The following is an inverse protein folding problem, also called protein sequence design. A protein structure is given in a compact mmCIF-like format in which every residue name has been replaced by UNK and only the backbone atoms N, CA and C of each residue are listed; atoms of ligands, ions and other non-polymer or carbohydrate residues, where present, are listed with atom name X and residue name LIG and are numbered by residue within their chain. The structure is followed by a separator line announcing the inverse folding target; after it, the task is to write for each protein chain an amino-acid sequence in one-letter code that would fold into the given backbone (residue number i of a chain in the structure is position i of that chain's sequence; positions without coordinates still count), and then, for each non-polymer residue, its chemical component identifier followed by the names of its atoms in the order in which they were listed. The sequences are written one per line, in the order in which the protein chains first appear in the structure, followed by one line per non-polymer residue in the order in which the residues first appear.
data_IF_238045609940
#
_entry.id   IF_238045609940
#
_cell.length_a   1.000
_cell.length_b   1.000
_cell.length_c   1.000
_cell.angle_alpha   90.00
_cell.angle_beta   90.00
_cell.angle_gamma   90.00
#
_symmetry.space_group_name_H-M   'P 1'
#
loop_
_entity.id
_entity.type
_entity.pdbx_description
1 polymer ?
#
# COMPACT_ATOMS: atom_id res chain seq x y z
N UNK A 1 -2.87 32.00 4.55
CA UNK A 1 -3.55 30.55 4.20
C UNK A 1 -3.55 29.81 5.22
N UNK A 2 -4.69 28.87 5.65
CA UNK A 2 -4.26 28.12 7.00
C UNK A 2 -4.35 26.98 6.46
N UNK A 3 -3.68 26.29 6.84
CA UNK A 3 -3.66 24.89 6.75
C UNK A 3 -3.95 23.72 7.83
N UNK A 4 -4.36 22.71 7.73
CA UNK A 4 -4.46 22.22 8.99
C UNK A 4 -4.68 20.77 8.45
N UNK A 5 -4.04 19.76 9.74
CA UNK A 5 -3.91 18.30 10.00
C UNK A 5 -4.80 17.92 11.33
N UNK A 6 -5.58 16.98 10.85
CA UNK A 6 -6.87 16.46 12.12
C UNK A 6 -5.66 15.42 12.47
N UNK A 7 -5.92 14.46 13.80
CA UNK A 7 -6.06 13.07 14.41
C UNK A 7 -6.64 12.48 13.28
N UNK A 8 -6.07 11.58 12.93
CA UNK A 8 -6.57 10.16 12.11
C UNK A 8 -7.41 9.22 13.48
N UNK A 9 -8.39 9.03 13.11
CA UNK A 9 -9.68 8.23 14.11
C UNK A 9 -9.88 6.71 13.77
N UNK A 10 -9.58 6.50 12.65
CA UNK A 10 -9.27 5.01 11.73
C UNK A 10 -8.91 4.32 13.07
N UNK A 11 -9.23 3.19 13.43
CA UNK A 11 -8.26 1.72 14.21
C UNK A 11 -7.30 1.43 13.18
N UNK A 12 -6.46 1.40 13.93
CA UNK A 12 -4.86 0.97 13.27
C UNK A 12 -4.05 2.11 12.57
N UNK A 13 -4.54 3.16 12.13
CA UNK A 13 -4.14 4.38 11.48
C UNK A 13 -3.22 5.02 12.13
N UNK A 14 -1.91 4.93 11.93
CA UNK A 14 -1.05 5.38 12.81
C UNK A 14 -0.25 7.18 12.18
N UNK A 15 -0.57 7.12 10.59
CA UNK A 15 -0.01 7.79 10.30
C UNK A 15 -0.12 9.58 10.21
N UNK A 16 0.33 10.52 10.23
CA UNK A 16 -0.13 11.98 10.20
C UNK A 16 0.28 12.53 9.07
N UNK A 17 -0.71 13.38 8.18
CA UNK A 17 -0.88 13.90 7.77
C UNK A 17 0.15 15.09 7.23
N UNK A 18 0.98 15.48 8.26
CA UNK A 18 2.02 16.81 7.93
C UNK A 18 2.75 16.17 9.15
N UNK A 19 3.39 15.96 9.12
CA UNK A 19 4.99 15.81 9.93
C UNK A 19 5.01 17.43 10.46
N UNK A 20 6.69 17.23 11.66
CA UNK A 20 6.98 18.56 11.85
C UNK A 20 7.74 19.40 11.07
N UNK A 21 8.57 18.54 10.55
CA UNK A 21 9.61 18.92 9.20
C UNK A 21 8.80 19.62 8.17
N UNK A 22 7.61 19.22 7.72
CA UNK A 22 6.66 19.31 6.92
C UNK A 22 6.13 20.93 7.42
N UNK A 23 5.63 20.56 8.20
CA UNK A 23 4.61 21.76 9.18
C UNK A 23 5.88 23.17 8.94
N UNK A 24 7.15 22.81 9.49
CA UNK A 24 8.22 24.32 9.75
C UNK A 24 8.43 24.49 8.23
N UNK A 25 8.38 23.46 7.33
CA UNK A 25 8.42 24.24 5.52
C UNK A 25 7.51 25.23 5.20
N UNK A 26 6.20 24.87 5.53
CA UNK A 26 4.85 25.30 5.34
C UNK A 26 4.87 26.76 6.00
N UNK A 27 5.34 26.81 7.17
CA UNK A 27 5.80 28.14 8.11
C UNK A 27 6.11 28.87 7.36
N UNK A 28 7.82 28.54 7.45
CA UNK A 28 9.04 29.16 6.32
C UNK A 28 8.52 29.82 5.45
N UNK A 29 7.35 29.05 4.20
CA UNK A 29 6.80 29.42 3.27
C UNK A 29 5.13 31.02 3.51
N UNK A 30 5.43 30.86 4.65
CA UNK A 30 4.07 32.08 5.08
C UNK A 30 2.68 31.76 5.37
N UNK A 31 2.64 30.40 5.57
CA UNK A 31 1.11 29.90 5.86
C UNK A 31 1.25 29.03 7.62
N UNK A 32 -0.10 29.63 7.87
CA UNK A 32 -0.65 29.09 8.97
C UNK A 32 -0.90 27.80 9.23
N UNK A 33 0.16 27.47 10.07
CA UNK A 33 0.04 25.52 10.32
C UNK A 33 -0.85 25.26 11.86
N UNK A 34 -2.03 25.13 11.28
CA UNK A 34 -2.92 24.14 13.02
C UNK A 34 -2.69 22.61 12.61
N UNK A 35 -2.13 22.24 13.81
CA UNK A 35 -2.15 20.56 13.87
C UNK A 35 -3.29 20.25 15.02
N UNK A 36 -4.31 19.16 14.89
CA UNK A 36 -5.05 18.65 16.34
C UNK A 36 -4.12 18.30 17.12
N UNK A 37 -4.10 18.39 18.52
CA UNK A 37 -3.09 17.70 19.96
C UNK A 37 -3.03 16.26 19.28
N UNK A 38 -2.41 15.87 19.75
CA UNK A 38 -2.06 14.38 19.63
C UNK A 38 -2.35 13.42 18.15
N UNK A 39 -2.43 14.74 16.93
CA UNK A 39 -2.22 13.84 15.59
C UNK A 39 -1.16 13.23 15.19
N UNK A 40 -0.07 13.90 16.12
CA UNK A 40 1.34 12.66 15.19
C UNK A 40 1.70 11.97 16.49
N UNK A 41 0.83 11.46 17.42
CA UNK A 41 1.44 10.85 18.37
C UNK A 41 1.61 9.54 18.40
N UNK A 42 0.18 8.62 17.68
CA UNK A 42 1.45 7.48 16.84
C UNK A 42 1.91 7.44 16.10
N UNK A 43 2.49 8.62 15.08
CA UNK A 43 3.59 8.65 14.31
C UNK A 43 5.07 8.59 15.04
N UNK A 44 4.94 9.01 16.40
CA UNK A 44 6.17 9.28 17.53
C UNK A 44 6.35 10.79 17.43
N UNK A 45 5.67 11.45 17.24
CA UNK A 45 5.11 12.88 16.84
C UNK A 45 4.88 13.57 17.83
N UNK A 46 5.52 14.49 19.34
CA UNK A 46 4.69 14.83 20.28
C UNK A 46 4.32 15.95 20.08
N UNK A 47 3.36 16.73 20.22
CA UNK A 47 3.12 18.17 20.05
C UNK A 47 4.07 19.10 20.13
N UNK A 48 4.83 19.07 21.30
CA UNK A 48 6.12 19.96 21.20
C UNK A 48 7.26 19.93 20.08
N UNK A 49 6.82 19.29 19.00
CA UNK A 49 7.61 19.29 18.14
C UNK A 49 7.72 20.15 16.81
N UNK A 50 5.84 20.05 17.09
CA UNK A 50 5.02 21.03 16.05
C UNK A 50 5.34 22.50 16.37
N UNK A 51 5.10 22.64 17.55
CA UNK A 51 5.04 23.86 18.51
C UNK A 51 6.54 24.79 18.09
N UNK A 52 7.37 23.75 18.52
CA UNK A 52 8.99 23.66 18.12
C UNK A 52 9.41 24.38 16.34
N UNK A 53 7.88 23.36 15.76
CA UNK A 53 8.14 24.11 14.16
C UNK A 53 7.49 25.23 13.61
N UNK A 54 7.16 26.10 14.65
CA UNK A 54 5.95 27.24 14.39
C UNK A 54 4.52 26.92 13.96
N UNK A 55 4.08 25.50 14.46
CA UNK A 55 2.53 25.25 13.87
C UNK A 55 1.77 25.59 15.28
N UNK A 56 0.85 26.28 15.19
CA UNK A 56 -0.54 26.21 16.15
C UNK A 56 -0.86 24.53 16.72
N UNK A 57 -0.75 24.20 17.98
CA UNK A 57 -1.52 23.25 18.35
C UNK A 57 -2.62 23.07 19.06
N UNK A 58 -3.63 22.67 18.64
CA UNK A 58 -5.12 23.20 19.28
C UNK A 58 -5.75 22.13 19.66
N UNK A 59 -7.04 21.76 20.37
CA UNK A 59 -7.31 20.25 21.32
C UNK A 59 -8.34 20.81 20.24
N UNK A 60 -9.17 21.14 18.93
CA UNK A 60 -10.00 20.67 18.45
C UNK A 60 -9.49 22.42 17.20
N UNK A 61 -9.48 20.99 15.97
CA UNK A 61 -9.60 22.35 15.03
C UNK A 61 -10.58 22.99 14.46
N UNK A 62 -11.43 24.46 14.54
CA UNK A 62 -12.15 25.19 13.37
C UNK A 62 -12.36 24.81 11.86
N UNK A 63 -13.05 23.83 11.71
CA UNK A 63 -12.40 23.54 10.31
C UNK A 63 -13.37 24.67 9.27
N UNK A 64 -14.56 25.39 10.00
CA UNK A 64 -14.93 26.26 8.85
C UNK A 64 -14.10 27.47 9.51
N UNK A 65 -12.87 28.01 9.50
CA UNK A 65 -11.54 28.71 9.01
C UNK A 65 -10.53 28.20 8.36
N UNK A 66 -10.27 26.51 8.06
CA UNK A 66 -9.32 26.23 7.10
C UNK A 66 -9.56 25.87 5.94
N UNK A 67 -8.46 26.57 4.85
CA UNK A 67 -8.37 27.15 3.46
C UNK A 67 -7.80 25.70 3.01
N UNK A 68 -6.83 25.02 3.60
CA UNK A 68 -6.64 23.75 3.30
C UNK A 68 -6.73 22.26 4.03
N UNK A 69 -7.14 21.37 4.21
CA UNK A 69 -7.37 20.39 5.16
C UNK A 69 -6.35 19.18 4.74
N UNK A 70 -5.07 18.71 5.08
CA UNK A 70 -4.64 17.84 4.35
C UNK A 70 -4.88 16.12 5.76
N UNK A 71 -4.60 15.39 4.80
CA UNK A 71 -5.87 13.93 5.41
C UNK A 71 -5.02 12.65 5.06
N UNK A 72 -5.23 12.06 5.65
CA UNK A 72 -4.29 10.46 4.98
C UNK A 72 -5.05 9.39 5.03
N UNK A 73 -6.34 9.54 5.60
CA UNK A 73 -7.71 8.58 5.39
C UNK A 73 -8.25 9.61 4.45
N UNK A 74 -9.22 8.54 3.81
CA UNK A 74 -11.03 9.42 3.15
C UNK A 74 -11.69 10.07 4.10
N UNK A 75 -12.03 11.48 4.48
CA UNK A 75 -12.67 12.16 5.01
C UNK A 75 -14.51 11.74 5.11
N UNK A 76 -14.89 11.79 6.28
CA UNK A 76 -16.11 11.48 6.43
C UNK A 76 -16.84 12.66 6.28
N UNK A 77 -18.34 12.47 6.10
CA UNK A 77 -19.48 13.30 5.49
C UNK A 77 -19.43 13.98 6.67
N UNK A 78 -19.24 13.97 7.87
CA UNK A 78 -19.16 14.72 8.65
C UNK A 78 -18.14 15.92 8.91
N UNK A 79 -17.08 15.85 8.54
CA UNK A 79 -16.21 16.38 8.27
C UNK A 79 -16.21 17.54 7.21
N UNK A 80 -16.42 16.82 5.83
CA UNK A 80 -16.49 17.30 4.88
C UNK A 80 -17.69 18.02 5.25
N UNK A 81 -19.03 18.59 5.48
CA UNK A 81 -20.02 19.07 6.28
C UNK A 81 -19.48 20.31 6.77
N UNK A 82 -18.10 20.05 7.90
CA UNK A 82 -17.89 20.97 8.51
C UNK A 82 -17.15 22.22 8.19
N UNK A 83 -16.62 21.69 6.70
CA UNK A 83 -15.58 22.68 6.37
C UNK A 83 -16.37 24.11 5.30
N UNK A 84 -15.86 25.20 5.31
CA UNK A 84 -16.46 26.37 4.59
C UNK A 84 -16.68 25.85 3.43
N UNK A 85 -17.00 26.15 2.30
CA UNK A 85 -17.28 26.37 0.79
C UNK A 85 -15.62 27.32 0.19
N UNK A 86 -15.06 26.24 -0.52
CA UNK A 86 -13.89 26.84 -1.12
C UNK A 86 -12.21 26.56 -0.38
N UNK A 87 -12.84 25.37 0.45
CA UNK A 87 -11.82 24.82 1.28
C UNK A 87 -11.24 23.72 0.00
N UNK A 88 -10.27 23.47 -0.14
CA UNK A 88 -8.99 22.72 -0.26
C UNK A 88 -8.49 21.37 0.01
N UNK A 89 -8.96 19.71 0.10
CA UNK A 89 -8.52 19.03 0.93
C UNK A 89 -7.35 18.01 -0.09
N UNK A 90 -6.32 17.81 0.75
CA UNK A 90 -5.60 17.01 0.01
C UNK A 90 -4.69 15.60 0.82
N UNK A 91 -5.28 14.42 0.45
CA UNK A 91 -4.70 13.61 0.63
C UNK A 91 -5.27 11.72 -0.30
N UNK A 92 -5.18 11.27 0.36
CA UNK A 92 -5.89 9.47 -0.27
C UNK A 92 -7.31 9.44 0.06
N UNK A 93 -8.24 9.89 -0.74
CA UNK A 93 -9.71 9.83 -0.71
C UNK A 93 -10.02 8.66 -1.36
N UNK A 94 -9.81 7.69 -1.94
CA UNK A 94 -10.26 6.52 -2.28
C UNK A 94 -11.54 6.89 -3.17
N UNK A 95 -11.42 7.94 -3.85
CA UNK A 95 -12.21 8.17 -4.99
C UNK A 95 -13.41 6.97 -5.51
N UNK A 96 -13.31 5.89 -6.43
CA UNK A 96 -13.56 5.13 -6.15
C UNK A 96 -14.33 4.30 -5.47
N UNK A 97 -13.84 4.44 -4.57
CA UNK A 97 -14.89 3.69 -3.32
C UNK A 97 -15.70 4.22 -2.60
N UNK A 98 -15.69 5.82 -2.38
CA UNK A 98 -15.78 6.38 -1.21
C UNK A 98 -16.95 7.58 -1.68
N UNK A 99 -17.65 6.59 -2.82
CA UNK A 99 -18.86 7.77 -3.83
C UNK A 99 -19.58 9.18 -2.24
N UNK A 100 -19.62 8.46 -1.27
CA UNK A 100 -20.50 9.52 -0.63
C UNK A 100 -20.02 10.24 -0.20
N UNK A 101 -18.49 10.39 0.42
CA UNK A 101 -17.56 11.22 0.37
C UNK A 101 -17.44 12.37 -0.69
N UNK A 102 -16.86 11.70 -1.95
CA UNK A 102 -17.07 12.32 -3.21
C UNK A 102 -18.16 13.22 -3.57
N UNK A 103 -19.49 12.87 -3.37
CA UNK A 103 -21.31 13.65 -3.29
C UNK A 103 -20.81 14.87 -2.20
N UNK A 104 -20.48 14.70 -0.70
CA UNK A 104 -20.82 15.60 0.49
C UNK A 104 -19.29 16.67 -0.09
N UNK A 105 -18.20 16.04 -0.66
CA UNK A 105 -17.32 16.95 -1.51
C UNK A 105 -17.90 18.08 -2.22
N UNK A 106 -17.81 17.59 -3.29
CA UNK A 106 -19.22 18.44 -4.40
C UNK A 106 -20.26 19.13 -4.39
N UNK A 107 -21.04 18.84 -3.61
CA UNK A 107 -22.14 19.49 -2.77
C UNK A 107 -22.06 20.93 -1.59
N UNK A 108 -21.06 20.49 -1.13
CA UNK A 108 -20.18 21.64 0.04
C UNK A 108 -19.17 22.36 -1.20
N UNK A 109 -18.89 22.02 -2.52
CA UNK A 109 -18.27 23.16 -2.99
C UNK A 109 -16.47 23.26 -2.47
N UNK A 110 -15.96 21.53 -2.21
CA UNK A 110 -14.61 21.73 -1.94
C UNK A 110 -13.90 20.90 -2.90
N UNK A 111 -12.73 22.20 -3.24
CA UNK A 111 -12.13 21.15 -4.43
C UNK A 111 -10.96 20.37 -3.32
N UNK A 112 -11.40 18.79 -4.20
CA UNK A 112 -10.23 18.03 -3.64
C UNK A 112 -9.25 17.03 -4.19
N UNK A 113 -7.69 16.99 -4.15
CA UNK A 113 -6.53 16.31 -4.61
C UNK A 113 -6.49 14.76 -4.15
N UNK A 114 -7.21 14.48 -4.45
CA UNK A 114 -6.76 12.35 -4.60
C UNK A 114 -5.46 12.17 -5.05
N UNK A 115 -4.49 11.81 -3.68
CA UNK A 115 -2.91 11.86 -4.22
C UNK A 115 -2.97 10.19 -4.92
N UNK A 116 -4.03 9.32 -4.85
CA UNK A 116 -4.09 8.11 -5.38
C UNK A 116 -4.35 8.47 -6.89
N UNK A 117 -4.57 9.64 -7.45
CA UNK A 117 -5.01 9.88 -8.75
C UNK A 117 -4.28 11.13 -9.24
N UNK A 118 -3.32 10.82 -8.28
CA UNK A 118 -1.63 11.54 -9.36
C UNK A 118 -1.25 10.85 -10.18
N UNK A 119 -1.06 11.86 -11.63
CA UNK A 119 -0.68 11.07 -13.02
C UNK A 119 0.83 10.37 -12.34
N UNK A 120 1.21 9.01 -12.80
CA UNK A 120 2.90 8.93 -13.07
C UNK A 120 3.72 8.87 -14.30
N UNK A 121 4.16 10.10 -14.04
CA UNK A 121 4.54 11.19 -14.93
C UNK A 121 5.80 11.37 -14.13
N UNK A 122 6.75 11.91 -14.65
CA UNK A 122 8.63 12.36 -13.82
C UNK A 122 8.13 12.98 -12.87
N UNK A 123 7.39 14.51 -13.37
CA UNK A 123 7.35 15.91 -12.86
C UNK A 123 6.27 15.96 -11.55
N UNK A 124 5.58 14.86 -11.61
CA UNK A 124 4.93 14.51 -10.12
C UNK A 124 5.24 13.35 -9.20
N UNK A 125 6.39 12.86 -9.29
CA UNK A 125 6.86 11.51 -8.90
C UNK A 125 7.32 12.38 -7.35
N UNK A 126 7.32 13.46 -6.74
CA UNK A 126 7.48 14.14 -5.41
C UNK A 126 5.53 13.86 -5.01
N UNK A 127 4.74 13.99 -5.29
CA UNK A 127 3.71 14.01 -5.25
C UNK A 127 2.58 12.21 -5.15
N UNK A 128 3.76 11.37 -5.44
CA UNK A 128 3.04 10.46 -5.62
C UNK A 128 3.08 9.77 -4.39
N UNK A 129 2.31 9.45 -3.32
CA UNK A 129 2.14 9.26 -2.21
C UNK A 129 1.56 7.68 -2.12
N UNK A 130 1.08 7.46 -3.71
CA UNK A 130 0.36 5.93 -3.36
C UNK A 130 2.03 4.99 -3.50
N UNK A 131 3.03 5.59 -4.44
CA UNK A 131 4.05 4.76 -4.72
C UNK A 131 4.78 4.64 -3.12
N UNK A 132 5.11 5.51 -2.67
CA UNK A 132 5.88 5.76 -1.51
C UNK A 132 5.00 4.74 -0.43
N UNK A 133 3.70 4.90 -0.17
CA UNK A 133 3.20 4.00 0.54
C UNK A 133 3.12 2.16 0.09
N UNK A 134 3.09 2.25 -1.16
CA UNK A 134 3.10 0.74 -2.06
C UNK A 134 4.52 0.15 -1.11
N UNK A 135 5.86 1.13 -1.27
CA UNK A 135 6.95 0.58 -0.82
C UNK A 135 7.09 0.09 0.54
N UNK A 136 6.66 0.74 1.74
CA UNK A 136 6.29 0.88 2.80
C UNK A 136 5.50 -0.61 3.28
N UNK A 137 4.54 -0.68 2.34
CA UNK A 137 3.47 -2.12 2.48
C UNK A 137 4.75 -3.02 2.10
N UNK A 138 5.46 -3.23 1.01
CA UNK A 138 6.36 -4.06 0.58
C UNK A 138 7.09 -4.83 1.70
N UNK A 139 8.03 -3.98 2.18
CA UNK A 139 8.84 -3.62 2.98
C UNK A 139 8.41 -4.30 4.77
N UNK A 140 7.16 -3.81 5.03
CA UNK A 140 6.65 -4.26 6.10
C UNK A 140 5.84 -5.59 6.00
N UNK A 141 5.00 -5.91 4.88
CA UNK A 141 4.95 -7.26 4.70
C UNK A 141 5.14 -8.34 4.90
N UNK A 142 7.04 -8.38 4.94
CA UNK A 142 7.92 -9.22 4.69
C UNK A 142 8.40 -9.39 5.98
N UNK A 143 8.06 -8.33 6.73
CA UNK A 143 8.89 -8.33 8.71
C UNK A 143 7.37 -9.07 8.85
N UNK A 144 6.15 -9.37 9.01
CA UNK A 144 5.17 -9.32 9.39
C UNK A 144 5.22 -10.82 9.19
N UNK A 145 5.88 -11.74 7.78
CA UNK A 145 6.33 -13.22 7.57
C UNK A 145 6.94 -13.04 8.23
N UNK A 146 7.96 -12.43 8.29
CA UNK A 146 9.50 -13.24 9.44
C UNK A 146 9.12 -13.47 10.96
N UNK A 147 7.99 -12.52 11.49
CA UNK A 147 7.94 -12.44 12.94
C UNK A 147 7.12 -14.05 12.86
N UNK A 148 5.98 -14.10 11.90
CA UNK A 148 5.33 -15.34 12.29
C UNK A 148 5.51 -16.14 11.68
N UNK A 149 6.56 -16.63 10.75
CA UNK A 149 7.38 -17.81 10.00
C UNK A 149 8.35 -18.64 11.38
N UNK A 150 7.97 -19.98 11.76
CA UNK A 150 8.68 -20.46 12.94
C UNK A 150 10.23 -21.10 12.09
N UNK A 151 10.87 -20.78 11.22
CA UNK A 151 11.62 -21.31 10.46
C UNK A 151 12.67 -20.23 10.30
N UNK A 152 13.85 -20.04 9.93
CA UNK A 152 14.86 -18.74 9.25
C UNK A 152 15.19 -18.87 7.48
N UNK A 153 14.85 -17.21 7.77
CA UNK A 153 15.17 -17.10 6.70
C UNK A 153 15.89 -17.05 5.57
N UNK A 154 17.59 -17.62 5.97
CA UNK A 154 18.32 -17.46 5.42
C UNK A 154 18.64 -18.76 5.51
N UNK A 155 19.66 -19.75 4.87
CA UNK A 155 20.47 -20.82 4.78
C UNK A 155 21.28 -20.70 5.68
N UNK A 156 20.97 -21.35 6.97
CA UNK A 156 22.13 -22.08 8.10
C UNK A 156 22.94 -23.14 8.27
N UNK A 157 24.01 -23.24 8.06
CA UNK A 157 24.48 -24.67 8.48
C UNK A 157 25.51 -24.62 9.88
N UNK A 158 24.98 -25.56 10.75
CA UNK A 158 25.34 -25.83 12.17
C UNK A 158 25.99 -27.17 11.88
N UNK A 159 26.99 -27.54 13.10
CA UNK A 159 26.91 -29.50 13.76
C UNK A 159 26.21 -30.01 13.77
N UNK A 160 24.73 -29.33 13.89
CA UNK A 160 23.51 -30.77 13.94
C UNK A 160 22.95 -30.73 11.77
N UNK A 161 23.58 -29.83 11.01
CA UNK A 161 23.50 -29.84 9.73
C UNK A 161 22.89 -28.68 9.41
N UNK A 162 22.29 -28.42 8.07
CA UNK A 162 21.73 -27.87 7.16
C UNK A 162 20.59 -27.15 7.03
N UNK A 163 20.21 -25.81 7.08
CA UNK A 163 18.57 -25.58 7.85
C UNK A 163 18.42 -24.95 6.06
N UNK A 164 17.28 -25.03 5.69
CA UNK A 164 17.69 -24.84 3.83
C UNK A 164 17.03 -23.41 4.29
N UNK A 165 17.15 -22.08 2.99
CA UNK A 165 16.27 -21.01 3.20
C UNK A 165 15.20 -21.07 2.90
N UNK A 166 14.62 -19.92 3.48
CA UNK A 166 12.76 -20.14 3.51
C UNK A 166 12.55 -19.67 1.68
N UNK A 167 11.35 -20.14 1.56
CA UNK A 167 11.38 -19.74 0.24
C UNK A 167 9.44 -18.86 -0.21
N UNK A 168 10.44 -17.82 -0.36
CA UNK A 168 9.08 -16.79 -0.70
C UNK A 168 8.56 -16.43 -2.10
N UNK A 169 7.41 -16.52 -2.22
CA UNK A 169 6.34 -16.13 -3.60
C UNK A 169 5.59 -14.93 -3.49
N UNK A 170 6.27 -14.15 -4.14
CA UNK A 170 5.38 -12.90 -4.19
C UNK A 170 4.57 -12.86 -5.53
N UNK A 171 3.32 -12.45 -5.32
CA UNK A 171 2.45 -12.51 -6.35
C UNK A 171 1.98 -10.92 -6.56
N UNK A 172 2.18 -10.27 -7.71
CA UNK A 172 2.02 -9.28 -8.23
C UNK A 172 3.53 -8.51 -7.82
N UNK A 173 4.28 -8.10 -9.04
CA UNK A 173 5.65 -7.38 -9.05
C UNK A 173 5.33 -5.49 -9.36
N UNK A 174 4.92 -4.96 -9.12
CA UNK A 174 4.42 -3.57 -8.67
C UNK A 174 5.31 -3.09 -7.79
N UNK A 175 5.38 -2.11 -7.16
CA UNK A 175 6.11 -1.11 -6.39
C UNK A 175 6.02 -1.97 -4.70
N UNK A 176 5.20 -2.50 -4.37
CA UNK A 176 5.09 -2.93 -3.28
C UNK A 176 5.77 -4.59 -3.07
N UNK A 177 5.71 -5.25 -4.38
CA UNK A 177 5.66 -7.01 -4.89
C UNK A 177 7.28 -7.07 -4.87
N UNK A 178 7.87 -5.67 -5.68
CA UNK A 178 9.43 -5.30 -5.80
C UNK A 178 10.09 -4.63 -4.62
N UNK A 179 9.75 -4.58 -3.50
CA UNK A 179 10.27 -4.24 -2.19
C UNK A 179 10.27 -5.32 -1.24
N UNK A 180 8.73 -6.15 -1.66
CA UNK A 180 8.96 -7.47 -1.02
C UNK A 180 9.97 -8.46 -1.26
N UNK A 181 10.58 -8.27 -2.64
CA UNK A 181 11.04 -8.86 -3.13
C UNK A 181 12.52 -9.08 -2.41
N UNK A 182 12.73 -7.45 -2.93
CA UNK A 182 14.27 -6.65 -1.93
C UNK A 182 14.51 -7.44 -0.84
N UNK A 183 13.43 -6.99 0.01
CA UNK A 183 13.57 -7.17 1.25
C UNK A 183 13.33 -9.16 2.24
N UNK A 184 13.32 -9.44 1.21
CA UNK A 184 13.44 -11.10 1.76
C UNK A 184 14.05 -11.35 1.15
N UNK A 185 15.18 -10.70 0.08
CA UNK A 185 16.33 -11.12 -0.60
C UNK A 185 17.44 -10.69 0.55
N UNK A 186 17.33 -9.48 1.03
CA UNK A 186 17.98 -9.15 2.66
C UNK A 186 17.70 -9.69 3.45
N UNK A 187 17.11 -10.58 3.51
CA UNK A 187 16.95 -11.86 4.64
C UNK A 187 17.11 -13.00 4.66
N UNK A 188 17.72 -13.32 3.17
CA UNK A 188 18.37 -14.86 2.93
C UNK A 188 17.43 -15.49 2.72
N UNK A 189 16.14 -15.33 2.01
CA UNK A 189 15.36 -15.86 1.34
C UNK A 189 15.73 -16.04 -0.08
N UNK A 190 15.02 -17.48 -0.60
CA UNK A 190 14.90 -17.81 -1.84
C UNK A 190 13.46 -17.13 -2.21
N UNK A 191 13.69 -16.29 -3.54
CA UNK A 191 12.80 -15.46 -3.98
C UNK A 191 12.10 -15.95 -5.39
N UNK A 192 10.85 -15.86 -5.63
CA UNK A 192 9.93 -16.46 -6.74
C UNK A 192 9.29 -15.20 -6.54
N UNK A 193 8.71 -14.68 -8.03
CA UNK A 193 7.97 -13.91 -7.98
C UNK A 193 6.97 -14.25 -9.15
N UNK A 194 5.55 -13.67 -9.21
CA UNK A 194 5.10 -13.47 -10.61
C UNK A 194 4.15 -12.23 -10.66
N UNK A 195 4.03 -11.87 -12.19
CA UNK A 195 3.10 -11.03 -12.48
C UNK A 195 2.38 -10.91 -13.80
N UNK A 196 1.17 -10.91 -14.00
CA UNK A 196 0.71 -10.78 -15.61
C UNK A 196 1.39 -10.21 -16.60
N UNK A 197 2.54 -8.93 -16.16
CA UNK A 197 3.63 -8.17 -17.13
C UNK A 197 4.41 -8.99 -17.18
N UNK A 198 4.90 -9.45 -18.11
CA UNK A 198 6.17 -10.40 -18.84
C UNK A 198 7.53 -9.08 -18.34
N UNK A 199 7.01 -7.63 -18.66
CA UNK A 199 7.90 -6.84 -19.06
C UNK A 199 8.55 -7.08 -17.46
N UNK A 200 7.77 -6.79 -15.89
CA UNK A 200 8.37 -7.26 -14.33
C UNK A 200 9.24 -8.10 -14.72
N UNK A 201 9.41 -9.13 -15.44
CA UNK A 201 10.60 -10.33 -15.25
C UNK A 201 12.51 -9.19 -14.77
N UNK A 202 12.35 -8.56 -15.63
CA UNK A 202 13.41 -7.72 -15.39
C UNK A 202 13.61 -7.21 -14.46
N UNK A 203 12.75 -6.57 -13.91
CA UNK A 203 12.78 -5.90 -12.58
C UNK A 203 12.88 -6.59 -11.02
N UNK A 204 12.23 -8.09 -11.13
CA UNK A 204 12.03 -8.89 -10.60
C UNK A 204 13.82 -9.73 -10.19
N UNK A 205 14.41 -9.54 -11.75
CA UNK A 205 15.40 -10.18 -11.66
C UNK A 205 16.24 -8.96 -11.07
N UNK A 206 16.51 -7.71 -11.00
CA UNK A 206 17.02 -7.11 -10.65
C UNK A 206 16.73 -6.59 -9.10
N UNK A 207 16.20 -6.89 -8.58
CA UNK A 207 15.37 -7.53 -7.05
C UNK A 207 16.24 -8.52 -6.39
N UNK A 208 17.13 -9.16 -7.68
CA UNK A 208 17.64 -10.43 -7.10
C UNK A 208 16.17 -11.77 -6.72
N UNK A 209 15.40 -11.71 -7.10
CA UNK A 209 13.80 -12.71 -7.04
C UNK A 209 14.20 -13.41 -8.99
N UNK A 210 13.49 -14.37 -8.66
CA UNK A 210 13.18 -15.34 -9.92
C UNK A 210 12.16 -15.31 -10.46
N UNK A 211 11.91 -14.77 -11.52
CA UNK A 211 10.36 -14.61 -12.45
C UNK A 211 9.89 -15.79 -13.08
N UNK A 212 8.53 -16.03 -12.53
CA UNK A 212 7.35 -17.00 -12.84
C UNK A 212 7.07 -17.18 -14.02
N UNK A 213 7.00 -17.63 -15.37
CA UNK A 213 6.45 -17.24 -16.58
C UNK A 213 5.67 -18.60 -16.30
N UNK A 214 4.18 -18.06 -16.92
CA UNK A 214 3.36 -19.22 -17.20
C UNK A 214 2.54 -19.32 -18.65
N UNK A 215 2.69 -20.34 -18.79
CA UNK A 215 2.11 -20.96 -19.85
C UNK A 215 0.43 -20.63 -20.01
N UNK A 216 -0.07 -19.39 -20.60
CA UNK A 216 -1.16 -19.19 -20.82
C UNK A 216 -1.82 -19.03 -22.10
N UNK A 217 -0.84 -19.16 -22.80
CA UNK A 217 -1.24 -19.25 -24.53
C UNK A 217 -2.38 -20.33 -24.94
N UNK A 218 -1.97 -21.24 -24.30
CA UNK A 218 -3.26 -22.28 -24.40
C UNK A 218 -4.40 -21.93 -24.47
N UNK A 219 -4.86 -21.11 -23.35
CA UNK A 219 -6.18 -20.63 -23.23
C UNK A 219 -6.81 -19.55 -23.97
N UNK A 220 -5.85 -18.88 -24.96
CA UNK A 220 -6.92 -17.88 -25.85
C UNK A 220 -6.75 -18.32 -27.42
N UNK A 221 -6.44 -20.06 -27.56
CA UNK A 221 -7.11 -20.74 -28.35
C UNK A 221 -8.93 -21.19 -28.71
N UNK A 222 -9.47 -21.06 -27.69
CA UNK A 222 -10.62 -22.16 -27.91
C UNK A 222 -11.36 -20.76 -27.80
N UNK A 223 -11.43 -20.44 -28.72
CA UNK A 223 -12.97 -19.43 -29.39
C UNK A 223 -14.18 -19.07 -28.23
N UNK A 224 -14.03 -18.27 -27.39
CA UNK A 224 -15.33 -18.13 -26.65
C UNK A 224 -15.92 -16.93 -26.50
N UNK A 225 -16.88 -16.53 -25.68
CA UNK A 225 -17.40 -15.28 -25.44
C UNK A 225 -16.26 -14.29 -24.48
N UNK A 226 -16.05 -12.96 -24.36
CA UNK A 226 -14.94 -12.46 -24.03
C UNK A 226 -14.72 -12.37 -22.30
N UNK A 227 -16.26 -13.16 -22.19
CA UNK A 227 -15.66 -13.15 -20.41
C UNK A 227 -15.58 -14.39 -19.97
N UNK A 228 -16.19 -15.63 -21.01
CA UNK A 228 -15.54 -16.83 -20.70
C UNK A 228 -14.28 -16.83 -20.74
N UNK A 229 -13.57 -16.10 -21.83
CA UNK A 229 -12.07 -16.45 -22.03
C UNK A 229 -11.88 -15.45 -20.50
N UNK A 230 -11.88 -14.54 -19.84
CA UNK A 230 -11.56 -14.05 -19.12
C UNK A 230 -11.33 -15.00 -17.67
N UNK A 231 -12.72 -15.52 -17.46
CA UNK A 231 -12.80 -16.79 -16.65
C UNK A 231 -11.57 -18.20 -16.95
N UNK A 232 -11.98 -18.70 -17.34
CA UNK A 232 -10.80 -19.72 -17.92
C UNK A 232 -9.62 -19.53 -18.33
N UNK A 233 -8.99 -18.14 -18.78
CA UNK A 233 -8.01 -18.01 -18.29
C UNK A 233 -7.35 -17.34 -17.08
N UNK A 234 -8.21 -17.15 -15.95
CA UNK A 234 -8.43 -16.51 -14.61
C UNK A 234 -8.26 -18.41 -13.32
N UNK A 235 -9.00 -19.51 -14.45
CA UNK A 235 -9.21 -20.67 -13.75
C UNK A 235 -7.33 -21.45 -14.21
N UNK A 236 -6.71 -20.91 -15.24
CA UNK A 236 -5.78 -21.78 -15.80
C UNK A 236 -4.46 -21.04 -14.99
N UNK A 237 -4.78 -19.73 -14.80
CA UNK A 237 -3.68 -18.82 -13.86
C UNK A 237 -3.43 -19.75 -12.50
N UNK A 238 -4.43 -19.86 -12.36
CA UNK A 238 -4.65 -20.15 -10.55
C UNK A 238 -4.21 -22.01 -10.65
N UNK A 239 -4.37 -22.70 -11.93
CA UNK A 239 -3.68 -24.04 -11.48
C UNK A 239 -2.38 -23.96 -12.04
N UNK A 240 -1.86 -23.33 -12.48
CA UNK A 240 -0.19 -23.51 -13.18
C UNK A 240 0.32 -22.71 -12.21
N UNK A 241 -0.29 -21.60 -11.07
CA UNK A 241 0.19 -21.13 -9.76
C UNK A 241 0.02 -22.05 -8.58
N UNK A 242 -0.59 -22.99 -8.85
CA UNK A 242 -0.75 -24.10 -7.33
C UNK A 242 0.47 -24.69 -7.26
N UNK A 243 1.03 -25.26 -8.10
CA UNK A 243 2.51 -25.94 -7.07
C UNK A 243 3.80 -24.89 -7.00
N UNK A 244 3.50 -23.60 -7.43
CA UNK A 244 4.59 -22.72 -6.82
C UNK A 244 3.93 -22.30 -5.59
N UNK A 245 2.68 -22.36 -5.36
CA UNK A 245 2.10 -22.16 -3.95
C UNK A 245 2.19 -23.08 -2.94
N UNK A 246 1.90 -24.51 -3.73
CA UNK A 246 2.38 -25.17 -2.53
C UNK A 246 3.91 -25.39 -1.88
N UNK A 247 4.77 -25.28 -3.20
CA UNK A 247 6.28 -24.95 -3.12
C UNK A 247 6.65 -24.02 -1.77
N UNK A 248 6.22 -22.94 -2.08
CA UNK A 248 6.07 -21.69 -1.05
C UNK A 248 6.27 -21.76 0.59
N UNK A 249 7.20 -21.38 0.89
CA UNK A 249 6.75 -21.19 2.81
C UNK A 249 5.77 -19.96 2.93
N UNK A 250 6.18 -19.20 2.51
CA UNK A 250 5.75 -17.63 2.57
C UNK A 250 5.11 -17.01 1.24
N UNK A 251 4.27 -16.36 1.13
CA UNK A 251 3.65 -15.71 0.43
C UNK A 251 2.88 -14.55 0.87
N UNK A 252 3.32 -13.22 -0.69
CA UNK A 252 3.36 -12.29 -0.30
C UNK A 252 2.08 -12.06 -0.91
N UNK A 253 0.68 -11.51 -1.22
CA UNK A 253 0.02 -10.84 -2.31
C UNK A 253 -0.13 -9.44 -2.23
N UNK A 254 0.19 -8.99 -3.42
CA UNK A 254 0.29 -7.17 -3.72
C UNK A 254 -0.46 -7.35 -5.10
N UNK A 255 -0.70 -7.84 -5.78
CA UNK A 255 -1.57 -7.87 -7.25
C UNK A 255 -2.85 -6.98 -6.99
N UNK A 256 -2.86 -5.36 -6.61
CA UNK A 256 -3.95 -3.99 -6.25
C UNK A 256 -3.81 -3.79 -7.84
N UNK A 257 -5.37 -3.67 -8.21
CA UNK A 257 -5.57 -2.86 -9.29
C UNK A 257 -6.59 -1.65 -8.83
N UNK A 258 -5.63 -0.11 -9.16
CA UNK A 258 -6.65 0.85 -8.45
C UNK A 258 -7.71 0.99 -9.29
N UNK A 259 -8.97 1.12 -7.81
CA UNK A 259 -10.30 1.55 -8.39
C UNK A 259 -11.14 0.65 -8.97
N UNK A 260 -10.16 -1.12 -8.84
CA UNK A 260 -11.09 -2.34 -9.27
C UNK A 260 -10.87 -3.22 -7.90
N UNK A 261 -12.08 -4.32 -7.75
CA UNK A 261 -11.79 -5.39 -6.98
C UNK A 261 -10.34 -6.16 -7.47
N UNK A 262 -9.70 -6.37 -6.48
CA UNK A 262 -8.54 -7.06 -6.77
C UNK A 262 -8.89 -8.66 -7.47
N UNK A 263 -7.36 -9.30 -8.31
CA UNK A 263 -7.67 -10.41 -8.54
C UNK A 263 -8.24 -11.61 -8.32
N UNK A 264 -8.60 -12.30 -7.49
CA UNK A 264 -8.34 -13.52 -6.84
C UNK A 264 -7.63 -14.95 -7.13
N UNK A 265 -5.91 -14.70 -6.94
CA UNK A 265 -4.97 -15.60 -6.96
C UNK A 265 -4.62 -16.41 -6.54
N UNK A 266 -5.16 -17.00 -5.09
CA UNK A 266 -5.00 -17.77 -4.21
C UNK A 266 -6.58 -17.91 -3.72
N UNK A 267 -6.51 -19.51 -3.83
CA UNK A 267 -7.99 -20.01 -3.08
C UNK A 267 -7.72 -20.82 -1.88
N UNK A 268 -8.80 -20.80 -1.13
CA UNK A 268 -8.40 -21.69 0.29
C UNK A 268 -7.97 -23.59 -0.42
N UNK A 269 -8.21 -23.44 -1.61
CA UNK A 269 -8.25 -25.41 -1.59
C UNK A 269 -6.80 -24.93 -2.02
N UNK A 270 -5.84 -24.55 -2.64
CA UNK A 270 -4.43 -24.07 -3.06
C UNK A 270 -3.84 -23.81 -1.60
N UNK A 271 -3.80 -22.55 -0.47
CA UNK A 271 -3.84 -22.78 0.44
C UNK A 271 -3.53 -24.11 1.41
N UNK A 272 -4.57 -25.59 1.60
CA UNK A 272 -4.70 -26.11 1.84
C UNK A 272 -3.33 -27.37 1.38
N UNK A 273 -2.99 -27.19 0.34
CA UNK A 273 -1.40 -27.92 -0.02
C UNK A 273 -0.25 -27.28 0.67
N UNK A 274 -0.41 -25.86 1.12
CA UNK A 274 0.36 -25.67 1.28
C UNK A 274 1.36 -26.56 2.60
N UNK A 275 2.69 -26.27 3.29
CA UNK A 275 3.06 -26.90 4.57
C UNK A 275 2.40 -26.37 5.35
N UNK A 276 2.68 -27.24 6.76
CA UNK A 276 2.53 -26.23 8.25
C UNK A 276 3.20 -25.39 8.72
N UNK A 277 2.99 -24.27 8.77
CA UNK A 277 3.76 -23.41 9.51
C UNK A 277 3.86 -22.61 8.38
N UNK A 278 3.32 -22.47 7.44
CA UNK A 278 3.50 -21.77 6.09
C UNK A 278 2.97 -20.25 6.20
N UNK A 279 2.84 -18.82 5.95
CA UNK A 279 2.37 -17.69 6.49
C UNK A 279 2.13 -16.75 5.06
N UNK A 280 1.20 -16.53 4.85
CA UNK A 280 0.29 -15.91 3.92
C UNK A 280 0.24 -14.10 4.40
N UNK A 281 0.50 -13.52 3.71
CA UNK A 281 0.63 -11.87 4.03
C UNK A 281 0.06 -11.32 2.74
N UNK A 282 -1.47 -10.90 2.74
CA UNK A 282 -2.18 -10.48 2.34
C UNK A 282 -2.72 -8.54 2.12
#
# INVERSE_FOLDING_TARGET
MRIAALRERIEGERRVAITPESARQLVDAGLVVTIESGAGAESGYADAAYQAAGAEVAASVALGTVDVLAHVRPLTVETIGALKAGTITVGLASAASELAAVRALRDARITSFALELVPRISRAQSMDALTSQSLVTGYRSVLEASMRFPRFFPLYMTAAGTIPPAKVLVLGAGVAGLQAIATAKRLGAKVSAYDVRAASADEVASMGGTFITLDLEAADAAGGYAKELAEDRAARQRELLTPHIHAADIIVTTALIPGRPAPQLVTAEMLGGMRAGSVVVD
#
